data_IF_967766563111
#
_entry.id   IF_967766563111
#
_cell.length_a   1.000
_cell.length_b   1.000
_cell.length_c   1.000
_cell.angle_alpha   90.00
_cell.angle_beta   90.00
_cell.angle_gamma   90.00
#
_symmetry.space_group_name_H-M   'P 1'
#
loop_
_entity.id
_entity.type
_entity.pdbx_description
1 polymer ?
#
# COMPACT_ATOMS: atom_id res chain seq x y z
N UNK A 1 55.37 -37.19 34.29
CA UNK A 1 54.84 -38.56 32.87
C UNK A 1 54.00 -38.10 32.93
N UNK A 2 53.26 -37.61 31.46
CA UNK A 2 51.95 -36.98 30.91
C UNK A 2 50.55 -37.69 31.00
N UNK A 3 49.62 -36.69 31.67
CA UNK A 3 48.53 -37.42 31.79
C UNK A 3 47.98 -36.97 30.35
N UNK A 4 46.96 -37.81 29.71
CA UNK A 4 46.29 -37.32 28.74
C UNK A 4 45.06 -36.86 28.41
N UNK A 5 44.67 -35.49 27.93
CA UNK A 5 42.97 -34.72 27.97
C UNK A 5 42.35 -36.04 27.66
N UNK A 6 41.58 -36.08 28.20
CA UNK A 6 40.06 -36.74 27.22
C UNK A 6 39.52 -35.71 26.28
N UNK A 7 39.29 -36.01 25.20
CA UNK A 7 38.77 -35.45 23.92
C UNK A 7 37.34 -35.15 24.17
N UNK A 8 36.81 -33.98 24.54
CA UNK A 8 35.05 -33.61 24.46
C UNK A 8 35.03 -33.41 23.23
N UNK A 9 34.92 -34.38 22.42
CA UNK A 9 34.17 -33.36 20.75
C UNK A 9 32.85 -33.03 21.10
N UNK A 10 32.85 -31.51 21.25
CA UNK A 10 31.63 -30.54 21.02
C UNK A 10 30.98 -30.69 19.21
N UNK A 11 29.78 -31.53 19.27
CA UNK A 11 29.27 -31.46 18.16
C UNK A 11 28.43 -30.13 18.16
N UNK A 12 28.67 -29.38 17.40
CA UNK A 12 27.74 -27.79 16.78
C UNK A 12 26.55 -28.67 17.28
N UNK A 13 25.41 -28.01 17.93
CA UNK A 13 24.00 -28.11 17.95
C UNK A 13 23.93 -27.68 16.52
N UNK A 14 23.74 -27.53 15.74
CA UNK A 14 23.13 -26.63 14.60
C UNK A 14 21.68 -26.39 15.02
N UNK A 15 21.67 -25.01 15.64
CA UNK A 15 20.13 -24.79 15.90
C UNK A 15 19.44 -24.60 14.73
N UNK A 16 18.74 -25.27 14.36
CA UNK A 16 17.76 -24.73 13.44
C UNK A 16 17.27 -23.48 13.09
N UNK A 17 17.51 -22.82 12.05
CA UNK A 17 17.20 -21.08 12.03
C UNK A 17 15.74 -21.44 12.54
N UNK A 18 14.87 -20.67 13.20
CA UNK A 18 13.31 -20.54 13.06
C UNK A 18 13.03 -20.23 11.62
N UNK A 19 12.27 -20.60 10.96
CA UNK A 19 11.73 -20.30 9.94
C UNK A 19 10.22 -19.05 9.66
N UNK A 20 11.10 -18.39 10.77
CA UNK A 20 9.94 -17.37 10.70
C UNK A 20 10.38 -16.15 10.38
N UNK A 21 8.80 -15.92 9.23
CA UNK A 21 8.53 -14.82 8.12
C UNK A 21 10.30 -14.01 7.66
N UNK A 22 10.84 -14.75 6.35
CA UNK A 22 12.18 -13.94 5.91
C UNK A 22 11.42 -13.03 5.07
N UNK A 23 11.13 -11.95 6.07
CA UNK A 23 10.81 -10.41 4.95
C UNK A 23 11.98 -10.70 4.24
N UNK A 24 12.50 -10.58 3.02
CA UNK A 24 13.16 -10.34 1.97
C UNK A 24 13.02 -8.91 1.75
N UNK A 25 14.38 -8.11 1.87
CA UNK A 25 14.05 -6.58 1.89
C UNK A 25 13.30 -6.47 0.13
N UNK A 26 11.66 -5.36 0.36
CA UNK A 26 11.14 -5.18 -0.99
C UNK A 26 12.06 -3.74 -1.02
N UNK A 27 12.21 -3.81 -2.19
CA UNK A 27 12.55 -2.66 -2.83
C UNK A 27 11.36 -1.26 -2.83
N UNK A 28 11.62 -0.15 -3.14
CA UNK A 28 10.29 1.13 -3.57
C UNK A 28 10.31 0.32 -5.02
N UNK A 29 10.67 -0.30 -6.48
CA UNK A 29 10.29 -0.46 -7.46
C UNK A 29 9.40 -1.90 -7.31
N UNK A 30 9.14 -2.38 -6.14
CA UNK A 30 8.39 -3.72 -5.97
C UNK A 30 7.14 -3.00 -5.44
N UNK A 31 7.33 -1.28 -4.84
CA UNK A 31 6.08 -1.34 -4.82
C UNK A 31 5.35 -0.81 -5.81
N UNK A 32 6.08 0.16 -6.41
CA UNK A 32 5.72 1.02 -7.58
C UNK A 32 4.76 0.33 -8.31
N UNK A 33 5.43 -0.86 -9.19
CA UNK A 33 5.50 -1.24 -10.20
C UNK A 33 5.59 -0.97 -11.58
N UNK A 34 4.98 -0.94 -12.55
CA UNK A 34 5.27 0.06 -13.52
C UNK A 34 4.18 1.05 -13.80
N UNK A 35 4.62 2.34 -14.06
CA UNK A 35 3.37 3.33 -14.21
C UNK A 35 5.00 4.14 -15.52
N UNK A 36 3.65 3.40 -16.56
CA UNK A 36 4.92 4.16 -18.03
C UNK A 36 4.33 5.49 -18.48
N UNK A 37 3.34 6.18 -18.04
CA UNK A 37 2.96 7.25 -18.37
C UNK A 37 3.31 8.38 -17.37
N UNK A 38 3.44 7.83 -16.21
CA UNK A 38 3.76 8.40 -15.07
C UNK A 38 2.61 9.83 -14.23
N UNK A 39 1.42 8.97 -14.61
CA UNK A 39 0.09 9.54 -13.72
C UNK A 39 -0.49 8.97 -12.57
N UNK A 40 0.59 8.20 -11.54
CA UNK A 40 0.91 8.05 -10.29
C UNK A 40 0.06 6.40 -9.72
N UNK A 41 -0.41 5.99 -11.05
CA UNK A 41 -1.33 4.35 -11.16
C UNK A 41 -0.83 3.83 -11.71
N UNK A 42 -0.47 2.69 -11.40
CA UNK A 42 0.06 1.20 -12.36
C UNK A 42 -0.40 1.11 -13.27
N UNK A 43 0.22 0.93 -14.27
CA UNK A 43 -0.25 -0.07 -15.71
C UNK A 43 -1.18 -0.77 -15.64
N UNK A 44 -0.84 -2.15 -14.83
CA UNK A 44 -1.66 -3.11 -14.41
C UNK A 44 -3.46 -2.44 -13.82
N UNK A 45 -2.95 -1.44 -12.76
CA UNK A 45 -4.53 -0.96 -12.56
C UNK A 45 -5.85 -0.14 -13.46
N UNK A 46 -4.62 0.81 -14.67
CA UNK A 46 -5.16 1.22 -15.28
C UNK A 46 -6.00 0.24 -16.51
N UNK A 47 -5.19 -0.52 -16.88
CA UNK A 47 -6.23 -1.64 -17.40
C UNK A 47 -7.59 -2.27 -16.49
N UNK A 48 -6.97 -2.43 -15.85
CA UNK A 48 -8.00 -2.86 -15.23
C UNK A 48 -9.34 -1.74 -14.24
N UNK A 49 -8.79 -0.61 -14.33
CA UNK A 49 -10.45 0.43 -14.27
C UNK A 49 -10.96 0.53 -16.24
N UNK A 50 -9.94 0.49 -17.12
CA UNK A 50 -10.66 0.79 -18.63
C UNK A 50 -11.35 -0.64 -18.56
N UNK A 51 -11.20 -1.89 -18.17
CA UNK A 51 -12.26 -2.75 -18.67
C UNK A 51 -13.86 -2.48 -18.19
N UNK A 52 -13.82 -1.64 -16.90
CA UNK A 52 -15.20 -1.65 -16.20
C UNK A 52 -15.64 -0.90 -16.94
N UNK A 53 -17.41 -1.29 -17.33
CA UNK A 53 -17.92 -0.78 -17.98
C UNK A 53 -18.58 0.71 -17.32
N UNK A 54 -17.60 1.81 -16.69
CA UNK A 54 -17.97 2.79 -16.06
C UNK A 54 -17.77 3.63 -17.32
N UNK A 55 -18.19 5.26 -16.87
CA UNK A 55 -18.33 6.47 -17.50
C UNK A 55 -16.67 6.88 -17.35
N UNK A 56 -16.12 7.69 -18.37
CA UNK A 56 -15.20 8.29 -18.39
C UNK A 56 -15.00 9.20 -16.45
N UNK A 57 -15.83 9.81 -16.08
CA UNK A 57 -15.65 10.67 -14.86
C UNK A 57 -15.40 9.64 -14.15
N UNK A 58 -16.05 8.51 -14.26
CA UNK A 58 -16.27 7.36 -13.04
C UNK A 58 -14.49 6.45 -12.90
N UNK A 59 -14.25 6.17 -14.31
CA UNK A 59 -13.25 5.97 -14.24
C UNK A 59 -11.45 6.77 -13.72
N UNK A 60 -12.09 7.86 -14.22
CA UNK A 60 -11.20 9.12 -13.66
C UNK A 60 -11.16 9.06 -12.05
N UNK A 61 -12.23 9.09 -11.46
CA UNK A 61 -12.10 9.15 -10.02
C UNK A 61 -11.51 8.20 -9.29
N UNK A 62 -11.52 6.58 -10.18
CA UNK A 62 -10.94 4.95 -9.42
C UNK A 62 -9.37 5.41 -10.21
N UNK A 63 -8.72 6.20 -10.94
CA UNK A 63 -7.45 6.56 -11.32
C UNK A 63 -6.93 7.31 -9.84
N UNK A 64 -7.62 8.73 -9.40
CA UNK A 64 -6.97 9.34 -8.51
C UNK A 64 -7.00 8.82 -7.24
N UNK A 65 -8.34 7.54 -6.67
CA UNK A 65 -8.11 6.83 -5.72
C UNK A 65 -6.81 5.91 -5.71
N UNK A 66 -6.70 5.21 -7.02
CA UNK A 66 -5.40 4.29 -7.14
C UNK A 66 -4.44 5.24 -7.13
N UNK A 67 -3.86 6.30 -7.35
CA UNK A 67 -2.94 6.99 -7.35
C UNK A 67 -2.75 7.67 -5.80
N UNK A 68 -3.94 8.12 -4.88
CA UNK A 68 -3.46 7.84 -3.90
C UNK A 68 -2.65 6.78 -2.64
N UNK A 69 -3.27 5.57 -3.34
CA UNK A 69 -3.19 4.54 -2.85
C UNK A 69 -1.83 3.76 -2.74
N UNK A 70 -1.47 3.82 -3.84
CA UNK A 70 0.00 4.08 -4.53
C UNK A 70 1.13 4.86 -3.82
N UNK A 71 0.51 5.89 -3.25
CA UNK A 71 1.14 7.10 -2.55
C UNK A 71 1.69 6.28 -1.38
N UNK A 72 0.62 5.97 -0.57
CA UNK A 72 0.33 5.52 0.82
C UNK A 72 1.67 4.67 1.27
N UNK A 73 2.43 3.81 -0.38
CA UNK A 73 2.58 2.68 0.15
C UNK A 73 4.51 3.12 0.14
N UNK A 74 4.72 4.33 -0.53
CA UNK A 74 6.12 4.81 -0.14
C UNK A 74 6.29 5.96 0.73
N UNK A 75 4.88 5.93 1.46
CA UNK A 75 5.13 7.08 2.32
C UNK A 75 6.62 6.67 3.41
N UNK A 76 7.11 8.54 3.32
CA UNK A 76 8.01 8.54 4.75
C UNK A 76 7.01 8.36 6.08
N UNK A 77 6.84 7.54 6.74
CA UNK A 77 6.37 7.16 8.38
C UNK A 77 6.83 8.06 9.04
N UNK A 78 8.14 8.40 9.03
CA UNK A 78 8.92 9.28 10.42
C UNK A 78 8.49 10.51 10.20
N UNK A 79 7.68 11.30 8.90
CA UNK A 79 7.48 12.67 9.03
C UNK A 79 6.08 12.53 8.94
N UNK A 80 5.53 13.53 10.22
CA UNK A 80 3.83 13.75 10.16
C UNK A 80 3.54 14.26 9.17
N UNK A 81 4.18 15.27 8.63
CA UNK A 81 3.39 16.04 7.19
C UNK A 81 3.24 15.35 6.42
N UNK A 82 4.19 14.35 6.15
CA UNK A 82 3.92 13.46 4.97
C UNK A 82 2.63 12.19 5.38
N UNK A 83 3.08 11.72 6.18
CA UNK A 83 1.78 11.00 6.72
C UNK A 83 0.16 11.63 6.30
N UNK A 84 0.00 13.03 6.93
CA UNK A 84 -1.20 13.59 6.53
C UNK A 84 -1.33 14.74 5.25
N UNK A 85 -0.22 14.33 4.59
CA UNK A 85 -0.70 14.88 3.17
C UNK A 85 -1.07 13.57 2.18
N UNK A 86 -0.45 12.51 2.82
CA UNK A 86 -0.81 11.17 1.89
C UNK A 86 -2.51 10.69 2.51
N UNK A 87 -2.79 11.04 3.62
CA UNK A 87 -3.87 10.70 3.99
C UNK A 87 -5.18 11.52 3.56
N UNK A 88 -4.92 12.92 2.90
CA UNK A 88 -5.69 14.05 2.95
C UNK A 88 -5.88 12.94 1.18
N UNK A 89 -5.15 13.35 0.01
CA UNK A 89 -4.65 12.37 -0.86
C UNK A 89 -6.29 11.65 -0.66
N UNK A 90 -5.66 10.03 -0.21
CA UNK A 90 -6.35 9.45 -0.04
C UNK A 90 -7.94 9.80 0.21
N UNK A 91 -8.56 10.59 1.23
CA UNK A 91 -9.67 10.39 1.55
C UNK A 91 -9.84 12.12 0.19
N UNK A 92 -9.78 12.43 -0.37
CA UNK A 92 -10.27 13.33 -1.32
C UNK A 92 -10.02 12.57 -2.62
N UNK A 93 -9.67 11.19 -2.72
CA UNK A 93 -9.54 10.45 -3.84
C UNK A 93 -11.37 9.10 -3.33
N UNK A 94 -11.15 9.06 -2.20
CA UNK A 94 -12.36 8.47 -1.78
C UNK A 94 -13.57 9.14 -2.24
N UNK A 95 -13.66 10.47 -1.83
CA UNK A 95 -14.84 11.49 -1.81
C UNK A 95 -15.11 11.68 -2.95
N UNK A 96 -14.14 11.75 -3.94
CA UNK A 96 -13.92 11.54 -5.54
C UNK A 96 -15.03 10.70 -6.23
N UNK A 97 -14.76 9.67 -5.45
CA UNK A 97 -15.59 8.22 -6.14
C UNK A 97 -16.87 8.30 -5.75
N UNK A 98 -17.38 9.19 -4.19
CA UNK A 98 -18.54 9.07 -3.95
C UNK A 98 -19.32 10.32 -4.89
N UNK A 99 -18.69 11.22 -5.22
CA UNK A 99 -19.24 12.11 -6.59
C UNK A 99 -19.71 11.65 -7.80
N UNK A 100 -19.25 10.39 -7.67
CA UNK A 100 -19.26 9.88 -9.28
C UNK A 100 -20.31 9.05 -9.18
N UNK A 101 -20.67 8.10 -8.53
CA UNK A 101 -21.27 6.80 -8.19
C UNK A 101 -22.47 7.12 -7.03
N UNK A 102 -23.07 6.22 -7.08
CA UNK A 102 -24.23 6.08 -5.80
C UNK A 102 -23.50 5.44 -4.92
N UNK A 103 -24.21 5.92 -3.84
CA UNK A 103 -23.11 5.32 -2.19
C UNK A 103 -22.99 3.70 -1.78
N UNK A 104 -23.50 3.20 -2.61
CA UNK A 104 -23.66 1.36 -2.49
C UNK A 104 -22.26 1.43 -3.61
N UNK A 105 -22.69 2.22 -4.29
CA UNK A 105 -21.81 1.25 -5.86
C UNK A 105 -20.34 2.45 -5.36
N UNK A 106 -20.31 3.10 -4.77
CA UNK A 106 -19.21 3.80 -3.79
C UNK A 106 -18.11 3.29 -2.81
N UNK A 107 -19.01 2.88 -2.42
CA UNK A 107 -18.48 2.00 -1.33
C UNK A 107 -17.92 0.75 -1.90
N UNK A 108 -18.34 0.19 -2.63
CA UNK A 108 -17.97 -1.46 -3.35
C UNK A 108 -16.41 -0.89 -4.32
N UNK A 109 -16.69 0.27 -4.74
CA UNK A 109 -15.64 0.55 -5.90
C UNK A 109 -14.46 1.12 -5.08
N UNK A 110 -14.90 2.02 -4.00
CA UNK A 110 -13.53 2.46 -3.33
C UNK A 110 -13.15 1.31 -2.40
N UNK A 111 -13.24 0.22 -2.39
CA UNK A 111 -12.97 -1.15 -1.45
C UNK A 111 -12.34 -2.28 -2.63
N UNK A 112 -12.47 -2.18 -3.94
CA UNK A 112 -12.74 -2.72 -4.51
C UNK A 112 -10.85 -2.01 -5.18
N UNK A 113 -10.83 -0.78 -5.36
CA UNK A 113 -9.41 -0.46 -5.41
C UNK A 113 -8.47 -0.44 -4.63
N UNK A 114 -8.75 -0.52 -3.13
CA UNK A 114 -8.06 -0.39 -2.25
C UNK A 114 -7.42 -1.82 -2.16
N UNK A 115 -8.63 -3.38 -2.61
CA UNK A 115 -7.58 -4.78 -2.75
C UNK A 115 -7.16 -4.56 -3.60
N UNK A 116 -7.45 -4.24 -4.90
CA UNK A 116 -6.53 -4.46 -6.26
C UNK A 116 -5.12 -3.73 -6.24
N UNK A 117 -5.19 -2.61 -5.28
CA UNK A 117 -3.81 -1.67 -5.19
C UNK A 117 -2.87 -2.28 -4.04
N UNK A 118 -3.36 -2.73 -3.27
CA UNK A 118 -2.52 -3.36 -2.62
C UNK A 118 -2.57 -5.38 -2.41
N UNK A 119 -2.48 -5.90 -3.32
CA UNK A 119 -3.11 -7.10 -3.93
C UNK A 119 -1.73 -8.36 -3.45
N UNK A 120 0.02 -7.09 -3.31
CA UNK A 120 1.00 -7.86 -3.12
C UNK A 120 1.20 -8.30 -1.34
N UNK A 121 2.04 -9.02 -1.27
CA UNK A 121 2.17 -9.03 0.46
C UNK A 121 3.34 -7.85 0.86
N UNK A 122 4.20 -6.84 -0.01
CA UNK A 122 5.02 -6.04 0.05
C UNK A 122 3.77 -5.10 0.02
N UNK A 123 3.12 -4.59 -0.84
CA UNK A 123 2.05 -3.63 -0.43
C UNK A 123 1.39 -3.46 0.45
N UNK A 124 0.88 -5.27 0.80
CA UNK A 124 0.19 -5.13 2.12
C UNK A 124 0.68 -4.60 3.44
N UNK A 125 2.18 -5.26 3.67
CA UNK A 125 2.84 -5.09 5.06
C UNK A 125 3.31 -3.32 4.65
N UNK A 126 3.42 -2.70 3.48
CA UNK A 126 4.20 -1.33 3.14
C UNK A 126 2.29 -0.41 3.74
N UNK A 127 1.18 -0.57 3.42
CA UNK A 127 -0.02 -0.18 3.48
C UNK A 127 -0.18 -0.42 5.26
N UNK A 128 0.12 -1.75 5.68
CA UNK A 128 0.36 -1.97 7.37
C UNK A 128 1.21 -0.86 7.97
N UNK A 129 2.40 -0.67 7.59
CA UNK A 129 3.28 0.60 8.28
C UNK A 129 2.45 2.03 7.79
N UNK A 130 2.19 2.07 7.07
CA UNK A 130 1.30 3.75 6.61
C UNK A 130 0.23 3.66 7.68
N UNK A 131 -0.71 2.59 8.12
CA UNK A 131 -2.30 2.50 8.43
C UNK A 131 -1.50 3.02 10.15
N UNK A 132 -0.50 1.90 10.65
CA UNK A 132 0.15 1.77 11.55
C UNK A 132 0.71 3.24 12.59
N UNK A 133 1.34 4.10 11.40
CA UNK A 133 2.25 5.14 11.76
C UNK A 133 0.85 6.00 11.94
N UNK A 134 -0.31 6.12 10.97
CA UNK A 134 -1.49 6.83 11.31
C UNK A 134 -2.43 6.88 12.62
N UNK A 135 -2.16 5.49 13.20
CA UNK A 135 -3.30 5.33 14.35
C UNK A 135 -3.36 6.33 15.11
N UNK A 136 -4.76 6.73 15.74
CA UNK A 136 -5.11 7.48 16.85
C UNK A 136 -5.27 9.40 15.85
N UNK A 137 -4.51 9.42 14.67
CA UNK A 137 -4.95 10.53 13.96
C UNK A 137 -6.14 10.84 13.99
N UNK A 138 -6.26 12.52 14.07
CA UNK A 138 -8.43 12.65 13.94
C UNK A 138 -7.66 13.69 12.44
N UNK A 139 -8.71 13.76 10.93
CA UNK A 139 -8.67 14.29 10.50
C UNK A 139 -10.05 15.30 10.11
N UNK A 140 -10.37 15.58 9.22
CA UNK A 140 -11.48 16.39 8.97
C UNK A 140 -11.73 16.03 7.25
N UNK A 141 -13.22 15.58 7.30
CA UNK A 141 -13.75 15.01 6.13
C UNK A 141 -13.56 16.06 5.21
N UNK A 142 -13.38 15.88 4.09
CA UNK A 142 -12.92 16.35 2.84
C UNK A 142 -14.34 16.92 2.72
N UNK A 143 -14.88 18.79 1.96
CA UNK A 143 -15.63 19.07 1.45
C UNK A 143 -15.81 19.79 0.37
N UNK A 144 -16.79 20.05 -0.53
CA UNK A 144 -17.07 19.91 -2.02
C UNK A 144 -16.61 18.99 -2.48
N UNK A 145 -16.29 19.45 -4.09
CA UNK A 145 -15.58 18.82 -5.19
C UNK A 145 -13.55 18.17 -5.08
N UNK A 146 -13.40 17.21 -4.50
CA UNK A 146 -12.61 16.78 -4.47
C UNK A 146 -11.69 16.38 -5.64
N UNK A 147 -12.30 16.21 -6.90
CA UNK A 147 -11.45 15.32 -7.72
C UNK A 147 -10.63 16.59 -8.48
N UNK A 148 -9.65 15.38 -9.26
CA UNK A 148 -9.10 16.51 -9.89
C UNK A 148 -8.87 16.67 -11.68
N UNK A 149 -8.65 17.89 -11.61
CA UNK A 149 -9.37 18.63 -13.02
C UNK A 149 -8.61 17.78 -14.47
#
# INVERSE_FOLDING_TARGET
MRIRPLGIRLVPVVLMLASGCRQEPQTVDDLLGADKDGNGVRDELDAYIDAKPDTAAQKKSLRQLSAALSGTLIVDTTRQAALHEAASRLNAGINCVFSHYDAETATKRAAEMEKVSVDTRARVDAYTRYNTARSGSVMALPEGDTCLK
#
